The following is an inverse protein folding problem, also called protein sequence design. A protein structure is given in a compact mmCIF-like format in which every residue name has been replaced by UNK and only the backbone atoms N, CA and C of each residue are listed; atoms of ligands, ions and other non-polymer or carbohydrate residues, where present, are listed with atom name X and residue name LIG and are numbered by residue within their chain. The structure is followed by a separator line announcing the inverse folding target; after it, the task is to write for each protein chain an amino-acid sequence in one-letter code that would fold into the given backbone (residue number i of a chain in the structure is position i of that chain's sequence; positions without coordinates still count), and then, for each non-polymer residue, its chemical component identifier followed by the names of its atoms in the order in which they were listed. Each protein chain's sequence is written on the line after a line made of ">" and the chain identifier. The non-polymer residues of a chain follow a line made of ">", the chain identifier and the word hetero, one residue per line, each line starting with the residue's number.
data_IF_040792808077
#
_entry.id   IF_040792808077
#
_cell.length_a   1.000
_cell.length_b   1.000
_cell.length_c   1.000
_cell.angle_alpha   90.00
_cell.angle_beta   90.00
_cell.angle_gamma   90.00
#
_symmetry.space_group_name_H-M   'P 1'
#
loop_
_entity.id
_entity.type
_entity.pdbx_description
1 polymer ?
#
# COMPACT_ATOMS: atom_id res chain seq x y z
N UNK A 1 2.99 -12.41 4.44
CA UNK A 1 3.80 -11.32 4.17
C UNK A 1 3.45 -10.13 4.71
N UNK A 2 4.41 -9.01 5.06
CA UNK A 2 3.82 -7.61 5.32
C UNK A 2 4.14 -7.23 4.71
N UNK A 3 3.25 -6.09 4.28
CA UNK A 3 3.38 -4.78 3.43
C UNK A 3 3.33 -3.61 4.32
N UNK A 4 4.28 -2.64 4.49
CA UNK A 4 4.17 -1.72 5.11
C UNK A 4 3.96 0.18 4.06
N UNK A 5 2.96 0.60 4.51
CA UNK A 5 2.61 1.78 3.99
C UNK A 5 2.69 3.12 4.75
N UNK A 6 2.98 4.16 4.17
CA UNK A 6 2.55 5.47 5.21
C UNK A 6 1.30 5.71 5.03
N UNK A 7 0.63 5.31 3.75
CA UNK A 7 -1.02 5.73 3.94
C UNK A 7 -1.88 4.54 2.93
N UNK A 8 -2.53 4.08 3.63
CA UNK A 8 -4.07 3.00 3.06
C UNK A 8 -5.32 3.58 2.44
N UNK A 9 -5.58 3.62 1.70
CA UNK A 9 -7.09 3.93 1.35
C UNK A 9 -7.75 2.53 1.08
N UNK A 10 -8.18 2.80 2.90
CA UNK A 10 -9.81 2.30 3.37
C UNK A 10 -10.99 1.82 2.11
N UNK A 11 -12.09 0.80 2.54
CA UNK A 11 -12.90 0.38 1.39
C UNK A 11 -13.78 1.75 1.26
N UNK A 12 -14.43 2.27 2.35
CA UNK A 12 -14.92 3.65 2.52
C UNK A 12 -14.46 4.62 1.91
N UNK A 13 -13.36 4.83 1.00
CA UNK A 13 -12.66 5.72 -0.02
C UNK A 13 -12.02 6.74 1.16
N UNK A 14 -11.47 6.77 2.17
CA UNK A 14 -11.07 7.34 3.12
C UNK A 14 -9.45 7.08 3.16
N UNK A 15 -8.88 8.02 2.97
CA UNK A 15 -6.93 7.82 2.84
C UNK A 15 -6.96 8.09 4.39
N UNK A 16 -5.89 6.56 4.54
CA UNK A 16 -5.53 7.08 5.91
C UNK A 16 -4.42 6.87 6.35
N UNK A 17 -3.34 7.90 6.95
CA UNK A 17 -1.77 7.76 6.91
C UNK A 17 -1.23 7.52 8.26
N UNK A 18 -0.45 6.70 8.07
CA UNK A 18 0.41 6.49 9.35
C UNK A 18 0.52 7.02 10.71
N UNK A 19 0.95 8.59 10.23
CA UNK A 19 0.93 9.73 11.03
C UNK A 19 -0.60 9.81 11.68
N UNK A 20 -1.69 9.92 11.03
CA UNK A 20 -2.91 10.20 11.69
C UNK A 20 -3.10 8.99 13.06
N UNK A 21 -2.36 8.01 12.68
CA UNK A 21 -2.60 6.84 14.36
C UNK A 21 -1.36 7.19 14.80
N UNK A 22 -0.75 7.82 14.54
CA UNK A 22 0.49 8.01 15.73
C UNK A 22 2.18 7.24 15.42
N UNK A 23 1.80 6.50 14.23
CA UNK A 23 2.78 5.40 13.37
C UNK A 23 3.75 5.72 12.66
N UNK A 24 4.72 5.30 12.06
CA UNK A 24 5.23 5.61 11.76
C UNK A 24 5.23 5.14 9.66
N UNK A 25 4.59 3.81 9.91
CA UNK A 25 4.39 3.21 8.74
C UNK A 25 2.87 2.27 9.49
N UNK A 26 2.03 1.70 8.70
CA UNK A 26 0.86 1.09 8.49
C UNK A 26 1.25 -0.66 7.94
N UNK A 27 1.02 -1.12 8.83
CA UNK A 27 2.06 -2.48 8.04
C UNK A 27 0.43 -3.95 8.34
N UNK A 28 0.37 -4.51 6.83
CA UNK A 28 -0.79 -5.17 6.76
C UNK A 28 -0.29 -6.59 6.20
N UNK A 29 -0.57 -7.70 7.32
CA UNK A 29 -0.28 -9.25 7.17
C UNK A 29 -1.56 -9.34 5.89
N UNK A 30 -0.92 -10.03 4.49
CA UNK A 30 -1.16 -10.13 3.21
C UNK A 30 -0.76 -11.58 2.60
N UNK A 31 -1.50 -12.35 2.17
CA UNK A 31 -1.25 -13.40 1.44
C UNK A 31 -0.33 -13.48 0.22
N UNK A 32 0.33 -14.50 -0.14
CA UNK A 32 1.45 -13.94 -1.02
C UNK A 32 0.88 -13.90 -2.47
N UNK A 33 -0.47 -13.94 -2.97
CA UNK A 33 -1.25 -13.62 -3.62
C UNK A 33 -1.39 -12.01 -3.99
N UNK A 34 -2.14 -12.27 -2.96
CA UNK A 34 -1.83 -10.48 -2.61
C UNK A 34 -1.01 -9.29 -2.71
N UNK A 35 0.36 -9.72 -2.04
CA UNK A 35 1.28 -9.41 -2.44
C UNK A 35 1.92 -9.30 -3.84
N UNK A 36 1.48 -10.04 -4.75
CA UNK A 36 1.87 -10.72 -5.98
C UNK A 36 1.29 -9.45 -6.75
N UNK A 37 -0.19 -9.71 -6.74
CA UNK A 37 -1.14 -8.50 -7.08
C UNK A 37 -0.55 -6.76 -7.10
N UNK A 38 -0.29 -6.30 -5.59
CA UNK A 38 0.22 -5.44 -5.06
C UNK A 38 1.72 -5.29 -6.04
N UNK A 39 2.27 -6.01 -6.18
CA UNK A 39 3.92 -5.88 -6.79
C UNK A 39 3.50 -5.51 -8.31
N UNK A 40 2.68 -5.84 -9.09
CA UNK A 40 2.70 -5.65 -10.07
C UNK A 40 1.94 -4.37 -10.42
N UNK A 41 1.08 -4.12 -9.38
CA UNK A 41 0.23 -2.92 -9.78
C UNK A 41 1.27 -1.79 -9.34
N UNK A 42 2.05 -1.68 -8.67
CA UNK A 42 3.30 -1.05 -8.13
C UNK A 42 4.43 -1.07 -9.11
N UNK A 43 4.61 -2.34 -9.68
CA UNK A 43 5.45 -1.72 -11.40
C UNK A 43 4.82 -0.94 -12.39
N UNK A 44 3.50 -1.59 -12.69
CA UNK A 44 2.46 -0.38 -13.60
C UNK A 44 2.85 0.73 -13.33
N UNK A 45 2.16 1.06 -12.11
CA UNK A 45 2.64 2.88 -11.38
C UNK A 45 4.05 3.42 -12.09
N UNK A 46 5.20 2.62 -11.57
CA UNK A 46 6.49 2.95 -11.79
C UNK A 46 7.36 3.53 -13.32
N UNK A 47 6.37 2.47 -14.18
CA UNK A 47 6.45 2.76 -16.02
C UNK A 47 5.29 3.67 -16.10
N UNK A 48 4.74 3.94 -15.85
CA UNK A 48 3.41 5.09 -15.87
C UNK A 48 4.43 6.54 -15.54
N UNK A 49 4.65 6.81 -14.32
CA UNK A 49 5.46 8.06 -13.96
C UNK A 49 6.70 8.05 -15.00
N UNK A 50 7.30 7.37 -15.38
CA UNK A 50 8.64 7.72 -16.36
C UNK A 50 8.31 7.53 -17.53
N UNK A 51 7.04 8.26 -18.40
CA UNK A 51 6.55 8.87 -19.44
C UNK A 51 6.61 9.77 -19.37
#
# INVERSE_FOLDING_TARGET
>A
MLICRKSIRRKDGKIVTAAQMGLKAICFEVTEEQNQAYLDKKKKEKADKAG
#
